data_IF_382840576939
#
_entry.id   IF_382840576939
#
_cell.length_a   1.000
_cell.length_b   1.000
_cell.length_c   1.000
_cell.angle_alpha   90.00
_cell.angle_beta   90.00
_cell.angle_gamma   90.00
#
_symmetry.space_group_name_H-M   'P 1'
#
loop_
_entity.id
_entity.type
_entity.pdbx_description
1 polymer ?
#
# COMPACT_ATOMS: atom_id res chain seq x y z
N UNK A 1 22.61 18.34 -27.75
CA UNK A 1 23.16 17.31 -26.54
C UNK A 1 22.34 16.57 -26.09
N UNK A 2 20.86 17.49 -25.23
CA UNK A 2 19.77 16.39 -25.18
C UNK A 2 19.20 15.45 -25.49
N UNK A 3 19.48 15.16 -27.02
CA UNK A 3 18.78 14.19 -27.43
C UNK A 3 18.98 12.59 -27.50
N UNK A 4 20.44 12.51 -27.45
CA UNK A 4 20.96 11.09 -27.29
C UNK A 4 21.11 10.22 -25.82
N UNK A 5 21.24 11.37 -24.96
CA UNK A 5 20.75 10.61 -23.23
C UNK A 5 19.24 10.28 -23.42
N UNK A 6 18.21 10.93 -23.34
CA UNK A 6 16.93 11.39 -23.66
C UNK A 6 16.54 9.67 -24.56
N UNK A 7 17.12 9.48 -25.61
CA UNK A 7 16.66 8.26 -26.58
C UNK A 7 17.26 7.07 -26.33
N UNK A 8 18.53 7.19 -25.31
CA UNK A 8 19.06 5.93 -24.14
C UNK A 8 17.97 5.60 -23.03
N UNK A 9 17.65 6.33 -22.53
CA UNK A 9 16.39 6.60 -21.61
C UNK A 9 15.39 5.59 -22.01
N UNK A 10 14.46 5.70 -22.70
CA UNK A 10 13.56 5.66 -23.72
C UNK A 10 13.53 4.03 -23.70
N UNK A 11 15.08 3.78 -24.88
CA UNK A 11 15.29 2.44 -24.82
C UNK A 11 15.45 1.39 -23.81
N UNK A 12 16.12 1.81 -23.03
CA UNK A 12 16.03 0.94 -21.49
C UNK A 12 14.61 1.10 -20.77
N UNK A 13 14.18 1.86 -20.73
CA UNK A 13 12.22 2.01 -20.18
C UNK A 13 10.80 1.16 -21.26
N UNK A 14 11.95 1.20 -22.52
CA UNK A 14 10.98 0.19 -23.52
C UNK A 14 11.48 -1.07 -23.29
N UNK A 15 12.48 -1.79 -23.07
CA UNK A 15 13.45 -2.46 -22.58
C UNK A 15 12.65 -3.26 -21.46
N UNK A 16 12.58 -2.53 -20.57
CA UNK A 16 12.68 -2.76 -19.14
C UNK A 16 10.22 -3.33 -19.51
N UNK A 17 10.16 -2.42 -20.04
CA UNK A 17 8.70 -3.05 -20.41
C UNK A 17 8.31 -4.21 -21.03
N UNK A 18 8.91 -4.05 -22.12
CA UNK A 18 8.48 -5.62 -23.31
C UNK A 18 9.09 -6.52 -22.18
N UNK A 19 10.31 -6.60 -21.40
CA UNK A 19 10.91 -7.80 -20.54
C UNK A 19 9.44 -8.08 -19.40
N UNK A 20 9.08 -7.00 -18.54
CA UNK A 20 7.95 -6.98 -18.01
C UNK A 20 6.99 -7.75 -18.58
N UNK A 21 6.31 -7.35 -19.61
CA UNK A 21 5.10 -7.95 -20.41
C UNK A 21 5.24 -9.92 -21.16
N UNK A 22 6.54 -9.97 -21.33
CA UNK A 22 7.01 -11.21 -21.54
C UNK A 22 7.57 -12.29 -20.43
N UNK A 23 7.44 -11.63 -19.33
CA UNK A 23 8.23 -12.24 -18.49
C UNK A 23 7.62 -13.08 -17.94
N UNK A 24 8.12 -14.02 -17.43
CA UNK A 24 7.96 -14.98 -16.21
C UNK A 24 7.70 -14.56 -14.86
N UNK A 25 7.13 -15.13 -14.06
CA UNK A 25 6.79 -14.71 -12.58
C UNK A 25 7.96 -14.20 -11.85
N UNK A 26 9.27 -15.07 -12.02
CA UNK A 26 10.56 -15.03 -11.70
C UNK A 26 10.96 -14.14 -12.35
N UNK A 27 11.04 -13.83 -13.61
CA UNK A 27 11.44 -12.27 -14.48
C UNK A 27 10.95 -11.14 -13.47
N UNK A 28 9.62 -11.47 -13.53
CA UNK A 28 8.59 -9.88 -12.62
C UNK A 28 9.20 -9.57 -11.54
N UNK A 29 9.31 -10.43 -10.82
CA UNK A 29 10.03 -10.54 -9.16
C UNK A 29 11.21 -9.84 -9.19
N UNK A 30 12.21 -10.44 -10.38
CA UNK A 30 13.77 -9.58 -10.26
C UNK A 30 13.61 -8.22 -10.44
N UNK A 31 12.66 -7.86 -11.93
CA UNK A 31 12.40 -6.41 -12.20
C UNK A 31 11.61 -5.75 -10.79
N UNK A 32 10.90 -6.09 -9.88
CA UNK A 32 10.22 -5.58 -8.75
C UNK A 32 11.44 -5.37 -7.86
N UNK A 33 12.54 -6.05 -7.61
CA UNK A 33 13.55 -6.30 -6.35
C UNK A 33 14.33 -5.26 -6.90
N UNK A 34 15.04 -5.01 -8.24
CA UNK A 34 15.88 -4.15 -8.87
C UNK A 34 15.15 -3.32 -8.86
N UNK A 35 13.90 -2.77 -8.94
CA UNK A 35 13.17 -1.58 -8.95
C UNK A 35 13.09 -0.86 -7.45
N UNK A 36 12.58 -1.64 -6.21
CA UNK A 36 12.84 -1.59 -4.76
C UNK A 36 13.99 -1.25 -4.79
N UNK A 37 15.47 -1.45 -5.15
CA UNK A 37 16.80 -1.42 -4.59
C UNK A 37 16.92 -0.02 -5.34
N UNK A 38 16.74 -0.08 -6.42
CA UNK A 38 16.90 1.73 -6.74
C UNK A 38 15.94 3.09 -6.66
N UNK A 39 14.66 2.57 -6.03
CA UNK A 39 13.82 4.00 -6.48
C UNK A 39 13.29 3.82 -5.03
N UNK A 40 14.06 3.86 -3.92
CA UNK A 40 13.51 3.99 -2.46
C UNK A 40 13.73 5.47 -2.36
N UNK A 41 12.86 6.53 -1.41
CA UNK A 41 12.96 7.68 -1.20
C UNK A 41 12.92 8.50 -2.38
N UNK A 42 12.39 8.24 -3.82
CA UNK A 42 12.91 9.02 -4.89
C UNK A 42 11.64 9.61 -4.55
N UNK A 43 11.35 11.14 -5.27
CA UNK A 43 10.15 12.12 -5.81
C UNK A 43 9.56 11.84 -6.56
N UNK A 44 8.23 11.64 -7.34
CA UNK A 44 7.30 11.58 -8.17
C UNK A 44 8.49 12.26 -9.35
N UNK A 45 8.86 13.83 -9.36
CA UNK A 45 10.18 14.05 -10.70
C UNK A 45 10.84 12.95 -10.87
N UNK A 46 11.21 12.73 -9.88
CA UNK A 46 12.65 11.56 -9.71
C UNK A 46 12.19 10.19 -10.65
N UNK A 47 11.41 9.64 -10.03
CA UNK A 47 10.88 8.56 -10.88
C UNK A 47 10.28 8.70 -12.23
N UNK A 48 9.72 9.93 -12.68
CA UNK A 48 9.56 10.43 -14.13
C UNK A 48 10.73 10.49 -15.18
N UNK A 49 11.53 10.71 -14.68
CA UNK A 49 13.00 11.51 -14.74
C UNK A 49 13.93 9.71 -15.15
N UNK A 50 13.69 8.93 -14.73
CA UNK A 50 14.00 7.72 -14.53
C UNK A 50 13.24 7.04 -15.17
N UNK A 51 12.06 7.03 -15.43
CA UNK A 51 11.26 6.23 -16.42
C UNK A 51 10.84 7.13 -17.18
N UNK A 52 11.69 7.95 -18.14
CA UNK A 52 11.59 8.40 -19.28
C UNK A 52 10.19 9.25 -19.44
N UNK A 53 9.60 9.51 -18.67
CA UNK A 53 8.15 10.21 -18.21
C UNK A 53 7.08 8.96 -18.49
N UNK A 54 7.03 8.14 -18.70
CA UNK A 54 6.51 6.44 -18.45
C UNK A 54 6.59 5.67 -17.09
N UNK A 55 6.81 6.55 -15.70
CA UNK A 55 6.55 5.49 -14.83
C UNK A 55 4.95 5.26 -14.38
N UNK A 56 3.90 6.20 -14.79
CA UNK A 56 2.95 5.47 -14.23
C UNK A 56 2.25 4.55 -15.81
N UNK A 57 2.77 3.93 -16.42
CA UNK A 57 2.76 3.02 -17.18
C UNK A 57 3.43 1.61 -16.53
N UNK A 58 4.52 1.74 -15.91
CA UNK A 58 4.94 0.70 -15.21
C UNK A 58 3.82 0.03 -14.17
N UNK A 59 3.54 1.20 -13.26
CA UNK A 59 2.69 1.13 -12.31
C UNK A 59 1.46 0.67 -12.97
N UNK A 60 0.59 0.90 -13.83
CA UNK A 60 -0.76 0.24 -14.68
C UNK A 60 -0.18 -0.96 -14.51
N UNK A 61 0.85 -1.91 -15.19
CA UNK A 61 1.35 -3.45 -14.93
C UNK A 61 1.59 -3.74 -13.56
N UNK A 62 2.06 -3.02 -12.80
CA UNK A 62 2.26 -3.34 -11.38
C UNK A 62 1.05 -3.62 -10.82
N UNK A 63 -0.24 -2.91 -11.01
CA UNK A 63 -1.06 -2.61 -10.13
C UNK A 63 -2.17 -3.87 -10.95
N UNK A 64 -1.70 -4.22 -12.40
CA UNK A 64 -2.79 -5.03 -13.03
C UNK A 64 -2.00 -6.55 -12.82
N UNK A 65 -1.16 -6.80 -12.35
CA UNK A 65 -0.39 -7.85 -11.68
C UNK A 65 -0.60 -8.09 -10.75
N UNK A 66 -0.47 -7.49 -9.27
CA UNK A 66 -1.58 -7.42 -7.92
C UNK A 66 -2.65 -8.05 -8.21
N UNK A 67 -3.57 -7.22 -8.89
CA UNK A 67 -4.99 -7.88 -8.91
C UNK A 67 -5.37 -8.80 -9.71
N UNK A 68 -4.24 -9.48 -10.32
CA UNK A 68 -4.02 -11.18 -10.80
C UNK A 68 -3.57 -12.05 -9.99
N UNK A 69 -2.42 -11.55 -8.77
CA UNK A 69 -2.06 -12.24 -8.52
C UNK A 69 -1.93 -12.30 -6.89
N UNK A 70 -2.46 -11.63 -6.29
CA UNK A 70 -3.06 -11.25 -4.98
C UNK A 70 -3.39 -12.44 -3.93
N UNK A 71 -4.25 -13.17 -4.59
CA UNK A 71 -5.34 -14.11 -4.22
C UNK A 71 -4.65 -15.68 -3.87
N UNK A 72 -3.45 -15.37 -4.51
CA UNK A 72 -2.35 -16.71 -4.73
C UNK A 72 -1.15 -16.35 -3.90
N UNK A 73 -0.70 -14.90 -4.04
CA UNK A 73 0.42 -14.52 -2.91
C UNK A 73 1.56 -14.61 -4.05
N UNK A 74 1.57 -14.46 -5.02
CA UNK A 74 3.03 -14.60 -5.99
C UNK A 74 3.81 -13.34 -6.21
N UNK A 75 4.94 -13.30 -5.48
CA UNK A 75 5.65 -12.27 -5.49
C UNK A 75 5.39 -11.03 -4.81
N UNK A 76 3.94 -10.87 -3.61
CA UNK A 76 3.47 -10.05 -3.10
C UNK A 76 3.84 -8.67 -2.25
N UNK A 77 4.99 -9.90 -1.78
CA UNK A 77 5.81 -8.66 -0.94
C UNK A 77 6.83 -7.78 -1.44
N UNK A 78 6.89 -8.39 -3.00
CA UNK A 78 7.94 -7.63 -4.26
C UNK A 78 6.52 -6.20 -4.48
N UNK A 79 5.61 -6.58 -4.77
CA UNK A 79 4.40 -6.30 -5.58
C UNK A 79 3.84 -4.91 -4.30
N UNK A 80 3.69 -4.92 -3.40
CA UNK A 80 3.48 -4.01 -2.62
C UNK A 80 4.67 -2.99 -2.13
N UNK A 81 5.69 -3.84 -1.79
CA UNK A 81 6.84 -2.83 -1.71
C UNK A 81 7.64 -2.08 -2.93
N UNK A 82 6.79 -2.14 -3.91
CA UNK A 82 7.27 -1.04 -5.23
C UNK A 82 6.24 -0.23 -5.69
N UNK A 83 5.05 -0.84 -4.98
CA UNK A 83 3.89 0.14 -5.03
C UNK A 83 3.72 0.92 -4.23
N UNK A 84 4.33 0.53 -2.90
CA UNK A 84 4.65 1.72 -1.70
C UNK A 84 5.69 3.13 -1.98
N UNK A 85 6.69 2.81 -3.07
CA UNK A 85 7.35 3.73 -3.53
C UNK A 85 6.60 4.55 -4.48
N UNK A 86 5.73 4.54 -5.63
CA UNK A 86 4.94 5.37 -6.09
C UNK A 86 4.30 6.21 -5.16
N UNK A 87 3.28 4.83 -4.10
CA UNK A 87 2.22 5.69 -3.56
C UNK A 87 3.12 7.15 -2.05
N UNK A 88 4.27 7.13 -2.10
CA UNK A 88 5.14 7.98 -0.49
C UNK A 88 5.68 8.79 -1.25
N UNK A 89 6.20 8.59 -3.09
CA UNK A 89 6.47 9.09 -3.54
C UNK A 89 6.23 11.05 -3.56
N UNK A 90 6.68 11.79 -2.80
CA UNK A 90 6.56 13.42 -2.97
C UNK A 90 6.06 13.60 -3.99
N UNK A 91 5.37 14.40 -4.82
CA UNK A 91 4.83 15.57 -5.59
C UNK A 91 4.10 14.07 -6.50
N UNK A 92 4.06 13.35 -6.39
CA UNK A 92 3.42 11.66 -6.91
C UNK A 92 2.02 11.46 -7.12
N UNK A 93 1.23 12.89 -7.07
CA UNK A 93 0.11 12.57 -6.77
C UNK A 93 -0.77 11.95 -7.93
N UNK A 94 -0.27 12.26 -8.74
CA UNK A 94 -0.67 11.37 -10.47
C UNK A 94 -1.22 9.39 -9.86
N UNK A 95 0.23 9.25 -9.35
CA UNK A 95 0.16 8.27 -8.84
C UNK A 95 -0.46 7.19 -8.11
N UNK A 96 -1.08 8.34 -7.32
CA UNK A 96 -1.80 8.23 -5.77
C UNK A 96 -3.19 8.05 -6.90
N UNK A 97 -3.61 9.14 -7.74
CA UNK A 97 -4.62 8.63 -8.26
C UNK A 97 -4.85 7.70 -9.47
N UNK A 98 -4.37 7.83 -9.99
CA UNK A 98 -3.69 6.23 -10.99
C UNK A 98 -4.75 4.69 -9.94
N UNK A 99 -3.55 4.65 -8.86
CA UNK A 99 -4.09 3.39 -8.13
C UNK A 99 -5.29 3.33 -7.30
N UNK A 100 -5.82 4.46 -7.39
CA UNK A 100 -7.11 4.81 -6.34
C UNK A 100 -8.19 4.09 -7.72
N UNK A 101 -8.14 5.10 -8.68
CA UNK A 101 -9.15 4.49 -10.17
C UNK A 101 -9.30 3.07 -10.02
N UNK A 102 -7.98 2.30 -10.02
CA UNK A 102 -8.28 0.97 -10.36
C UNK A 102 -8.75 0.24 -9.45
N UNK A 103 -9.07 0.64 -7.79
CA UNK A 103 -9.55 0.18 -6.91
C UNK A 103 -8.78 -0.78 -6.02
N UNK A 104 -7.42 0.24 -6.16
CA UNK A 104 -6.10 -0.41 -5.17
C UNK A 104 -6.06 0.02 -4.07
N UNK A 105 -6.83 0.56 -3.43
CA UNK A 105 -7.49 0.60 -2.03
C UNK A 105 -8.50 -0.50 -1.45
N UNK A 106 -9.11 -1.29 -2.21
CA UNK A 106 -9.88 -2.19 -2.15
C UNK A 106 -9.38 -3.68 -1.82
N UNK A 107 -8.25 -3.36 -2.98
CA UNK A 107 -6.82 -4.82 -3.03
C UNK A 107 -6.57 -4.74 -1.86
N UNK A 108 -5.94 -3.59 -1.64
CA UNK A 108 -4.58 -3.42 -0.18
C UNK A 108 -6.13 -4.13 0.98
N UNK A 109 -7.18 -3.52 1.38
CA UNK A 109 -7.58 -4.00 2.17
C UNK A 109 -8.68 -5.50 2.18
N UNK A 110 -8.41 -6.15 0.91
CA UNK A 110 -8.94 -7.73 1.04
C UNK A 110 -7.39 -8.49 1.27
N UNK A 111 -6.49 -7.88 0.86
CA UNK A 111 -5.05 -8.73 1.21
C UNK A 111 -4.90 -9.07 2.87
N UNK A 112 -4.99 -7.38 3.79
CA UNK A 112 -4.82 -7.74 5.11
C UNK A 112 -5.97 -8.62 5.50
N UNK A 113 -6.95 -9.05 4.82
CA UNK A 113 -7.76 -9.98 5.29
C UNK A 113 -7.95 -11.13 5.13
N UNK A 114 -7.07 -11.61 3.90
CA UNK A 114 -6.61 -12.88 3.73
C UNK A 114 -5.94 -13.82 4.55
N UNK A 115 -6.68 -14.85 4.66
CA UNK A 115 -6.14 -15.44 5.80
C UNK A 115 -5.03 -16.70 5.84
N UNK A 116 -4.31 -16.64 4.21
CA UNK A 116 -3.16 -17.47 4.04
C UNK A 116 -2.40 -16.76 3.32
N UNK A 117 -2.78 -15.47 3.96
CA UNK A 117 -1.42 -14.43 3.21
C UNK A 117 -0.70 -14.20 4.78
N UNK A 118 0.82 -14.02 4.42
CA UNK A 118 1.85 -14.07 5.22
C UNK A 118 2.08 -12.53 6.15
N UNK A 119 2.35 -12.99 7.21
CA UNK A 119 2.60 -11.36 7.90
C UNK A 119 3.33 -10.09 7.52
N UNK A 120 4.16 -10.67 6.77
CA UNK A 120 5.09 -9.57 5.67
C UNK A 120 4.11 -8.70 4.61
N UNK A 121 3.43 -9.70 4.10
CA UNK A 121 2.89 -9.04 2.90
C UNK A 121 1.33 -8.27 3.12
N UNK A 122 0.54 -8.51 4.56
CA UNK A 122 -0.33 -7.44 5.70
C UNK A 122 0.30 -6.17 5.66
N UNK A 123 1.66 -6.49 6.49
CA UNK A 123 2.05 -5.58 6.94
C UNK A 123 2.82 -4.60 5.74
N UNK A 124 3.49 -4.41 4.17
CA UNK A 124 3.60 -4.07 3.28
C UNK A 124 2.05 -3.59 2.97
N UNK A 125 1.00 -4.15 2.74
CA UNK A 125 -0.56 -3.75 2.21
C UNK A 125 -0.77 -2.56 3.46
N UNK A 126 -0.50 -2.81 4.77
CA UNK A 126 -0.49 -2.01 5.80
C UNK A 126 -0.09 -0.29 5.51
N UNK A 127 1.23 -0.69 5.43
CA UNK A 127 2.04 0.41 4.73
C UNK A 127 1.69 1.03 3.77
N UNK A 128 1.50 0.75 2.77
CA UNK A 128 0.32 1.29 1.60
C UNK A 128 -1.18 2.24 1.99
N UNK A 129 -1.47 1.49 2.74
CA UNK A 129 -3.28 1.69 3.46
C UNK A 129 -2.21 3.16 4.23
N UNK A 130 -1.35 3.34 4.65
CA UNK A 130 -1.06 4.01 5.39
C UNK A 130 -0.49 5.11 4.52
N UNK A 131 -0.04 5.06 3.54
CA UNK A 131 1.01 5.91 2.47
C UNK A 131 -0.48 6.91 1.96
N UNK A 132 -1.92 6.26 1.34
CA UNK A 132 -3.11 6.40 0.84
C UNK A 132 -3.81 7.23 2.13
N UNK A 133 -3.76 7.08 3.55
CA UNK A 133 -4.17 7.94 4.43
C UNK A 133 -3.76 8.98 4.96
N UNK A 134 -2.30 9.16 4.78
CA UNK A 134 -1.48 10.11 4.85
C UNK A 134 -1.31 11.11 3.83
N UNK A 135 -1.97 11.22 2.79
CA UNK A 135 -2.12 11.57 1.50
C UNK A 135 -3.29 13.05 1.86
N UNK A 136 -4.25 12.23 2.83
CA UNK A 136 -5.21 13.91 3.27
C UNK A 136 -6.34 13.08 3.61
N UNK A 137 -7.14 14.06 4.11
CA UNK A 137 -8.83 13.75 4.62
C UNK A 137 -9.58 13.26 3.67
N UNK A 138 -9.49 13.09 2.69
CA UNK A 138 -9.93 12.68 1.44
C UNK A 138 -9.89 11.23 1.26
N UNK A 139 -8.52 11.19 1.03
CA UNK A 139 -8.22 9.68 1.19
C UNK A 139 -8.56 8.65 2.46
N UNK A 140 -8.31 9.29 3.58
CA UNK A 140 -8.61 8.24 4.70
C UNK A 140 -10.18 8.25 4.63
N UNK A 141 -11.16 9.08 4.32
CA UNK A 141 -12.90 9.13 4.35
C UNK A 141 -12.81 7.70 2.78
N UNK A 142 -12.28 7.59 2.05
CA UNK A 142 -12.42 6.56 1.06
C UNK A 142 -11.95 5.25 1.75
N UNK A 143 -10.96 4.96 2.74
CA UNK A 143 -10.85 4.00 2.48
C UNK A 143 -12.08 3.89 4.44
N UNK A 144 -12.14 4.67 5.27
CA UNK A 144 -13.49 4.00 5.74
C UNK A 144 -14.78 4.01 4.99
N UNK A 145 -14.72 4.66 4.08
CA UNK A 145 -16.09 3.94 3.29
C UNK A 145 -16.02 2.57 2.33
N UNK A 146 -14.65 2.63 1.84
CA UNK A 146 -14.64 0.98 1.80
C UNK A 146 -14.02 0.01 2.75
N UNK A 147 -15.31 -0.08 3.89
CA UNK A 147 -15.27 -0.81 5.21
C UNK A 147 -13.56 -1.17 6.11
N UNK A 148 -12.49 -0.09 5.31
CA UNK A 148 -11.66 -0.46 5.99
C UNK A 148 -11.35 -0.12 7.81
N UNK A 149 -12.11 0.67 8.63
CA UNK A 149 -11.95 0.72 9.91
C UNK A 149 -12.28 -1.27 10.21
N UNK A 150 -13.36 -2.28 9.37
CA UNK A 150 -13.60 -3.02 10.22
C UNK A 150 -12.52 -4.12 9.50
N UNK A 151 -11.73 -3.82 8.41
CA UNK A 151 -10.87 -4.96 8.00
C UNK A 151 -9.65 -4.77 8.76
N UNK A 152 -9.12 -3.62 8.86
CA UNK A 152 -8.10 -2.96 9.76
C UNK A 152 -8.28 -3.87 11.19
N UNK A 153 -9.21 -3.55 12.08
CA UNK A 153 -9.58 -4.27 13.31
C UNK A 153 -9.94 -5.41 13.08
N UNK A 154 -10.40 -5.90 12.29
CA UNK A 154 -10.34 -7.81 12.15
C UNK A 154 -8.64 -7.65 12.06
N UNK A 155 -8.18 -7.58 11.16
CA UNK A 155 -6.47 -7.56 11.08
C UNK A 155 -5.67 -7.59 12.35
N UNK A 156 -5.92 -6.54 12.69
CA UNK A 156 -5.62 -6.14 14.42
C UNK A 156 -5.42 -7.59 15.76
N UNK A 157 -6.91 -7.94 15.62
CA UNK A 157 -7.63 -8.74 16.41
C UNK A 157 -6.79 -10.26 16.06
N UNK A 158 -6.72 -10.43 14.94
CA UNK A 158 -5.89 -11.54 14.19
C UNK A 158 -4.76 -12.05 13.75
N UNK A 159 -3.61 -10.78 13.62
CA UNK A 159 -2.60 -10.47 13.69
C UNK A 159 -1.31 -11.29 14.58
N UNK A 160 -0.38 -12.24 13.93
CA UNK A 160 0.68 -12.98 14.94
C UNK A 160 1.68 -12.11 15.27
N UNK A 161 2.22 -11.15 14.12
CA UNK A 161 3.04 -10.47 14.24
C UNK A 161 3.24 -8.80 14.85
N UNK A 162 3.65 -8.47 16.01
CA UNK A 162 3.78 -7.63 16.76
C UNK A 162 3.80 -5.92 15.61
N UNK A 163 4.18 -6.53 14.52
CA UNK A 163 5.05 -5.28 13.57
C UNK A 163 3.39 -4.89 13.08
N UNK A 164 3.01 -5.55 12.54
CA UNK A 164 1.61 -5.85 11.85
C UNK A 164 0.21 -5.14 12.27
N UNK A 165 0.60 -5.86 13.86
CA UNK A 165 -0.59 -5.21 15.05
C UNK A 165 -0.53 -3.79 15.27
N UNK A 166 0.86 -3.05 15.56
CA UNK A 166 1.35 -1.65 15.15
C UNK A 166 1.09 -1.20 14.19
N UNK A 167 1.35 -1.60 12.86
CA UNK A 167 0.64 -1.20 11.57
C UNK A 167 -0.63 -0.48 12.02
N UNK A 168 -1.44 -2.37 12.25
CA UNK A 168 -3.07 -1.82 12.00
C UNK A 168 -3.35 -0.52 13.39
N UNK A 169 -2.90 -0.42 14.03
CA UNK A 169 -3.26 -0.04 15.66
C UNK A 169 -2.85 1.81 14.76
N UNK A 170 -1.44 1.91 14.20
CA UNK A 170 -1.38 3.05 13.78
C UNK A 170 -2.09 3.91 12.56
N UNK A 171 -2.96 2.64 11.82
CA UNK A 171 -3.64 3.29 10.89
C UNK A 171 -5.12 3.17 11.33
N UNK A 172 -5.53 2.73 12.28
CA UNK A 172 -6.92 2.77 13.23
C UNK A 172 -6.42 4.47 13.70
N UNK A 173 -5.82 5.07 14.39
CA UNK A 173 -5.42 6.50 14.78
C UNK A 173 -5.12 7.47 13.78
N UNK A 174 -4.54 6.99 12.38
CA UNK A 174 -4.41 7.59 11.32
C UNK A 174 -6.16 8.54 10.73
N UNK A 175 -6.93 7.21 10.84
CA UNK A 175 -8.10 7.30 10.40
C UNK A 175 -8.95 8.36 11.26
N UNK A 176 -8.59 8.38 12.45
CA UNK A 176 -9.81 9.31 13.16
C UNK A 176 -8.77 10.32 13.52
N UNK A 177 -7.87 10.62 13.41
CA UNK A 177 -6.77 11.96 13.36
C UNK A 177 -7.75 13.20 12.42
N UNK A 178 -8.30 13.82 12.48
CA UNK A 178 -8.79 15.15 11.65
C UNK A 178 -9.27 14.29 10.87
N UNK A 179 -10.19 13.64 10.77
CA UNK A 179 -11.43 13.04 9.89
C UNK A 179 -12.80 12.71 11.18
N UNK A 180 -13.33 13.99 11.37
CA UNK A 180 -14.35 14.06 12.34
C UNK A 180 -15.46 13.21 11.98
N UNK A 181 -15.70 12.96 10.13
CA UNK A 181 -16.64 12.25 9.94
C UNK A 181 -16.77 10.55 10.27
N UNK A 182 -15.68 10.28 10.72
CA UNK A 182 -15.22 8.53 10.89
C UNK A 182 -15.07 8.14 12.27
N UNK A 183 -14.03 10.00 12.95
CA UNK A 183 -14.15 9.36 14.41
C UNK A 183 -14.64 8.61 15.31
N UNK A 184 -15.62 8.48 15.21
CA UNK A 184 -16.97 7.86 16.10
C UNK A 184 -16.81 5.91 15.62
N UNK A 185 -16.82 5.91 14.32
CA UNK A 185 -16.90 4.50 13.87
C UNK A 185 -15.59 4.10 14.24
N UNK A 186 -14.13 4.85 13.79
CA UNK A 186 -13.12 4.20 14.56
C UNK A 186 -13.01 4.10 16.16
N UNK A 187 -13.96 4.73 16.53
CA UNK A 187 -13.59 4.56 18.07
C UNK A 187 -14.29 3.43 18.54
N UNK A 188 -16.01 3.06 17.68
CA UNK A 188 -16.83 1.94 18.01
C UNK A 188 -15.59 0.68 17.41
N UNK A 189 -15.29 0.39 16.88
CA UNK A 189 -13.88 -0.23 15.93
C UNK A 189 -13.00 -0.75 16.77
N UNK A 190 -12.42 -0.01 17.72
CA UNK A 190 -11.47 0.07 18.99
C UNK A 190 -12.15 -0.69 20.33
N UNK A 191 -13.49 -0.16 20.41
CA UNK A 191 -14.31 -0.98 21.06
C UNK A 191 -14.59 -2.26 20.96
N UNK A 192 -15.08 -2.47 19.79
CA UNK A 192 -15.26 -3.77 19.35
C UNK A 192 -13.83 -5.23 19.25
N UNK A 193 -12.52 -4.59 19.88
CA UNK A 193 -11.17 -4.83 19.46
C UNK A 193 -11.12 -5.58 21.06
N UNK A 194 -11.55 -5.11 22.44
CA UNK A 194 -11.84 -5.25 23.65
C UNK A 194 -11.99 -6.37 23.95
N UNK A 195 -13.23 -7.21 23.85
CA UNK A 195 -13.33 -8.57 23.59
C UNK A 195 -12.70 -9.73 23.04
N UNK A 196 -11.73 -8.91 22.45
CA UNK A 196 -10.93 -10.02 21.33
C UNK A 196 -10.15 -10.94 22.21
N UNK A 197 -9.55 -12.31 21.51
CA UNK A 197 -8.78 -13.44 21.95
C UNK A 197 -7.16 -13.06 21.94
N UNK A 198 -6.61 -11.83 21.53
CA UNK A 198 -5.53 -11.10 21.77
C UNK A 198 -4.87 -10.86 22.67
N UNK A 199 -4.20 -10.75 23.79
CA UNK A 199 -4.39 -9.80 24.55
C UNK A 199 -3.38 -8.55 24.23
N UNK A 200 -2.92 -8.64 23.40
CA UNK A 200 -1.57 -7.41 23.26
C UNK A 200 -2.63 -6.28 22.09
N UNK A 201 -3.69 -6.97 21.45
CA UNK A 201 -4.36 -6.31 20.89
C UNK A 201 -5.61 -5.80 21.53
N UNK A 202 -6.16 -6.35 22.57
CA UNK A 202 -6.97 -5.86 23.71
C UNK A 202 -6.39 -4.73 24.22
N UNK A 203 -4.72 -4.73 24.58
CA UNK A 203 -3.95 -3.78 25.18
C UNK A 203 -3.79 -2.49 24.06
N UNK A 204 -3.89 -2.16 23.24
CA UNK A 204 -3.46 -1.55 22.03
C UNK A 204 -4.54 -0.56 21.58
N UNK A 205 -5.70 -1.93 21.89
CA UNK A 205 -6.67 -1.00 21.57
C UNK A 205 -7.48 -0.04 22.82
N UNK A 206 -7.16 -0.13 23.90
CA UNK A 206 -7.46 0.43 24.99
C UNK A 206 -6.61 1.34 25.20
N UNK A 207 -5.56 1.59 24.72
CA UNK A 207 -4.21 2.77 24.44
C UNK A 207 -4.84 3.75 23.32
N UNK A 208 -5.16 2.92 22.49
CA UNK A 208 -5.79 3.83 21.42
C UNK A 208 -6.86 4.78 21.75
N UNK A 209 -8.27 3.70 22.86
CA UNK A 209 -9.31 4.69 22.77
C UNK A 209 -8.79 5.77 23.73
N UNK A 210 -7.80 5.90 24.40
CA UNK A 210 -7.50 7.26 24.96
C UNK A 210 -7.30 8.32 24.68
N UNK A 211 -6.68 8.20 22.96
CA UNK A 211 -5.91 8.76 22.28
C UNK A 211 -7.16 9.86 21.24
N UNK A 212 -8.21 8.43 20.98
CA UNK A 212 -9.08 9.05 20.25
C UNK A 212 -10.56 9.82 21.03
N UNK A 213 -10.44 9.35 22.25
CA UNK A 213 -11.25 9.86 23.42
C UNK A 213 -11.09 11.83 23.33
#
# INVERSE_FOLDING_TARGET
MGSSKQQSAISKVTNLLQEWDKGSKVVRAKILIDFVRQNQNKTGPELEQEFAQAASLFLTRLTAWLRLTYMIGTSLNEQLRAISIFLSASSGHKFMAEFIEVGGVLTLLEIIGLKQAKEDDKLESLKCLQCVANAGRKYKELICESYGIRAVAECLAKAKSEETQDACRNLLLMLAQGNFKFEVQVYKGLIALLPCTSPKAQQMAAQSLRVVQ
#
